data_IF_653786509859
#
_entry.id   IF_653786509859
#
_cell.length_a   1.000
_cell.length_b   1.000
_cell.length_c   1.000
_cell.angle_alpha   90.00
_cell.angle_beta   90.00
_cell.angle_gamma   90.00
#
_symmetry.space_group_name_H-M   'P 1'
#
loop_
_entity.id
_entity.type
_entity.pdbx_description
1 polymer ?
#
# COMPACT_ATOMS: atom_id res chain seq x y z
N UNK A 1 -55.96 -13.92 10.06
CA UNK A 1 -54.90 -13.71 10.69
C UNK A 1 -54.11 -14.52 10.67
N UNK A 2 -53.68 -15.98 10.76
CA UNK A 2 -52.79 -16.79 10.37
C UNK A 2 -52.06 -16.48 9.13
N UNK A 3 -52.99 -16.33 8.07
CA UNK A 3 -51.97 -15.74 7.19
C UNK A 3 -51.09 -14.60 6.67
N UNK A 4 -51.48 -14.05 7.58
CA UNK A 4 -50.46 -12.94 7.54
C UNK A 4 -49.53 -12.69 8.39
N UNK A 5 -50.03 -13.90 9.60
CA UNK A 5 -48.29 -13.76 10.51
C UNK A 5 -47.10 -14.62 9.75
N UNK A 6 -48.00 -16.26 8.79
CA UNK A 6 -46.98 -16.96 7.89
C UNK A 6 -45.96 -16.06 6.99
N UNK A 7 -46.73 -15.11 6.28
CA UNK A 7 -46.09 -14.06 5.64
C UNK A 7 -45.09 -13.04 6.28
N UNK A 8 -45.51 -12.36 7.49
CA UNK A 8 -44.96 -11.78 8.35
C UNK A 8 -43.25 -12.50 8.35
N UNK A 9 -43.52 -13.63 9.04
CA UNK A 9 -42.49 -14.38 9.47
C UNK A 9 -41.54 -15.15 8.06
N UNK A 10 -42.11 -15.19 6.85
CA UNK A 10 -41.34 -15.59 5.42
C UNK A 10 -40.98 -14.68 5.17
N UNK A 11 -41.10 -13.11 5.22
CA UNK A 11 -40.12 -11.93 4.82
C UNK A 11 -39.13 -11.45 5.93
N UNK A 12 -39.08 -12.49 7.27
CA UNK A 12 -38.27 -11.68 8.02
C UNK A 12 -36.94 -12.53 8.20
N UNK A 13 -37.47 -13.81 7.80
CA UNK A 13 -36.07 -14.95 7.36
C UNK A 13 -35.06 -14.28 5.91
N UNK A 14 -35.85 -14.17 4.99
CA UNK A 14 -35.11 -13.38 3.72
C UNK A 14 -34.37 -12.28 4.58
N UNK A 15 -34.57 -11.39 5.52
CA UNK A 15 -33.53 -10.13 5.38
C UNK A 15 -31.93 -10.47 6.57
N UNK A 16 -32.32 -11.60 6.60
CA UNK A 16 -30.97 -12.46 7.27
C UNK A 16 -29.67 -12.51 6.47
N UNK A 17 -29.82 -13.35 5.26
CA UNK A 17 -28.91 -13.43 4.45
C UNK A 17 -27.95 -12.71 3.67
N UNK A 18 -27.88 -11.21 4.49
CA UNK A 18 -26.79 -10.57 4.36
C UNK A 18 -25.30 -10.85 4.61
N UNK A 19 -24.48 -12.34 4.32
CA UNK A 19 -23.38 -12.72 4.40
C UNK A 19 -22.11 -12.01 3.36
N UNK A 20 -21.74 -10.77 4.15
CA UNK A 20 -20.57 -9.89 3.47
C UNK A 20 -20.01 -10.74 3.48
N UNK A 21 -19.51 -11.42 1.87
CA UNK A 21 -18.11 -12.49 1.38
C UNK A 21 -16.89 -11.38 2.39
N UNK A 22 -15.91 -11.92 3.32
CA UNK A 22 -15.41 -11.23 4.21
C UNK A 22 -13.94 -12.26 2.61
N UNK A 23 -13.82 -11.11 1.60
CA UNK A 23 -12.31 -11.97 0.47
C UNK A 23 -11.20 -12.05 1.67
N UNK A 24 -10.94 -11.16 2.72
CA UNK A 24 -9.95 -11.52 3.32
C UNK A 24 -9.79 -12.49 3.90
N UNK A 25 -10.62 -13.23 4.54
CA UNK A 25 -10.84 -14.53 5.36
C UNK A 25 -11.03 -15.61 4.55
N UNK A 26 -11.47 -15.54 3.15
CA UNK A 26 -11.61 -16.63 1.85
C UNK A 26 -9.71 -16.90 1.33
N UNK A 27 -9.34 -15.30 1.51
CA UNK A 27 -7.90 -15.63 0.83
C UNK A 27 -6.53 -16.30 1.95
N UNK A 28 -7.26 -16.09 3.00
CA UNK A 28 -6.58 -17.10 4.53
C UNK A 28 -6.73 -18.52 4.37
N UNK A 29 -8.37 -18.77 3.86
CA UNK A 29 -8.53 -19.82 4.05
C UNK A 29 -8.00 -21.06 2.77
N UNK A 30 -7.88 -20.15 1.57
CA UNK A 30 -7.78 -21.16 0.21
C UNK A 30 -6.13 -21.46 0.63
N UNK A 31 -5.47 -20.92 1.27
CA UNK A 31 -4.33 -21.39 1.67
C UNK A 31 -3.67 -21.49 0.58
N UNK A 32 -3.63 -20.82 -0.40
CA UNK A 32 -2.38 -20.70 -1.85
C UNK A 32 -1.55 -20.46 -1.56
N UNK A 33 -0.14 -20.44 -1.72
CA UNK A 33 0.81 -20.02 -1.83
C UNK A 33 1.53 -19.34 -2.00
N UNK A 34 0.71 -18.10 -2.28
CA UNK A 34 0.53 -16.54 -2.89
C UNK A 34 1.72 -15.71 -2.20
N UNK A 35 2.17 -16.26 -0.62
CA UNK A 35 2.75 -15.78 0.41
C UNK A 35 2.45 -13.70 0.53
N UNK A 36 1.10 -13.44 -0.19
CA UNK A 36 0.89 -12.05 -0.01
C UNK A 36 -1.19 -12.16 0.17
N UNK A 37 -1.30 -10.87 1.30
CA UNK A 37 -2.60 -10.92 1.19
C UNK A 37 -2.87 -10.00 0.58
N UNK A 38 -3.49 -9.91 -1.04
CA UNK A 38 -4.16 -8.99 -1.65
C UNK A 38 -5.06 -8.08 -1.14
N UNK A 39 -4.86 -6.95 -0.98
CA UNK A 39 -6.17 -6.06 -0.28
C UNK A 39 -6.97 -5.73 -1.35
N UNK A 40 -8.31 -4.81 -1.11
CA UNK A 40 -9.64 -4.49 -2.55
C UNK A 40 -8.70 -3.15 -2.89
N UNK A 41 -8.02 -2.69 -2.42
CA UNK A 41 -7.30 -1.30 -2.67
C UNK A 41 -8.39 0.09 -2.23
N UNK A 42 -9.00 -0.74 -0.48
CA UNK A 42 -9.40 0.24 0.75
C UNK A 42 -8.40 1.44 0.74
N UNK A 43 -9.29 2.31 1.17
CA UNK A 43 -8.53 3.94 1.18
C UNK A 43 -8.59 4.02 3.15
N UNK A 44 -7.65 4.38 3.55
CA UNK A 44 -7.69 4.44 4.91
C UNK A 44 -7.22 6.15 5.33
N UNK A 45 -7.62 7.36 5.31
CA UNK A 45 -7.30 8.40 5.88
C UNK A 45 -7.21 8.84 7.37
N UNK A 46 -5.97 9.71 7.70
CA UNK A 46 -5.19 9.16 8.96
C UNK A 46 -5.25 10.99 9.40
N UNK A 47 -6.97 11.17 9.48
CA UNK A 47 -7.29 12.30 9.95
C UNK A 47 -6.80 12.88 11.44
N UNK A 48 -5.95 14.02 12.51
CA UNK A 48 -5.96 13.86 13.30
C UNK A 48 -5.16 12.80 13.96
N UNK A 49 -4.84 11.82 13.26
CA UNK A 49 -3.46 11.02 14.24
C UNK A 49 -2.42 11.06 13.82
N UNK A 50 -1.38 11.25 14.46
CA UNK A 50 -0.15 11.49 13.75
C UNK A 50 0.60 10.05 14.05
N UNK A 51 0.65 9.30 12.76
CA UNK A 51 1.23 8.30 12.41
C UNK A 51 2.83 8.70 11.92
N UNK A 52 3.62 9.00 12.86
CA UNK A 52 5.01 9.53 12.23
C UNK A 52 5.79 8.24 12.60
N UNK A 53 7.07 8.32 11.01
CA UNK A 53 7.54 6.49 11.25
C UNK A 53 8.58 7.35 12.47
N UNK A 54 8.99 5.65 13.22
CA UNK A 54 10.41 5.83 13.75
C UNK A 54 11.70 6.10 12.98
N UNK A 55 12.53 6.81 12.75
CA UNK A 55 13.21 7.06 11.99
C UNK A 55 14.09 6.03 11.39
N UNK A 56 14.05 5.85 10.21
CA UNK A 56 15.12 4.53 9.79
C UNK A 56 15.61 4.91 8.61
N UNK A 57 16.82 3.95 8.20
CA UNK A 57 17.71 4.18 7.04
C UNK A 57 17.55 2.76 6.76
N UNK A 58 17.76 2.46 5.35
CA UNK A 58 17.90 1.03 4.88
C UNK A 58 18.81 1.57 3.45
N UNK A 59 19.15 0.24 2.54
CA UNK A 59 19.97 0.28 1.38
C UNK A 59 19.01 0.39 0.00
N UNK A 60 19.19 1.08 -0.86
CA UNK A 60 18.49 0.62 -2.01
C UNK A 60 18.79 -0.71 -2.46
N UNK A 61 18.04 -0.76 -3.66
CA UNK A 61 18.65 -2.25 -4.60
C UNK A 61 19.80 -2.11 -5.39
N UNK A 62 20.15 -0.49 -5.66
CA UNK A 62 21.60 -0.07 -6.70
C UNK A 62 22.60 0.15 -5.67
N UNK A 63 22.32 0.08 -4.31
CA UNK A 63 23.23 0.44 -3.21
C UNK A 63 24.11 1.84 -2.64
N UNK A 64 22.34 2.52 -3.01
CA UNK A 64 22.82 3.57 -2.31
C UNK A 64 21.91 3.74 -0.96
N UNK A 65 22.66 4.67 0.28
CA UNK A 65 21.62 4.73 0.97
C UNK A 65 20.87 5.76 1.40
N UNK A 66 19.58 5.19 1.64
CA UNK A 66 18.26 6.30 1.59
C UNK A 66 17.86 5.87 3.16
N UNK A 67 16.93 7.39 3.93
CA UNK A 67 16.80 7.67 5.26
C UNK A 67 15.21 8.13 5.12
N UNK A 68 14.77 7.86 6.08
CA UNK A 68 13.40 8.60 6.41
C UNK A 68 13.71 10.72 6.68
N UNK A 69 15.19 10.22 7.32
CA UNK A 69 15.57 11.82 7.14
C UNK A 69 15.45 13.17 6.32
N UNK A 70 16.38 11.87 4.91
CA UNK A 70 16.46 12.68 3.43
C UNK A 70 15.47 13.07 3.11
N UNK A 71 14.09 12.53 3.21
CA UNK A 71 12.87 12.75 2.63
C UNK A 71 12.11 13.77 3.49
N UNK A 72 12.74 14.07 4.88
CA UNK A 72 12.41 15.51 5.40
C UNK A 72 11.67 16.57 4.69
N UNK A 73 10.76 17.18 4.47
CA UNK A 73 10.49 18.57 3.47
C UNK A 73 9.79 17.88 2.39
N UNK A 74 9.76 16.76 1.96
CA UNK A 74 8.96 16.24 0.90
C UNK A 74 8.03 15.60 1.03
N UNK A 75 6.42 15.48 0.55
CA UNK A 75 5.42 14.42 0.56
C UNK A 75 6.12 13.73 -0.71
N UNK A 76 5.85 12.36 0.47
CA UNK A 76 6.27 10.66 0.17
C UNK A 76 5.64 9.91 -0.26
N UNK A 77 5.46 9.28 -0.85
CA UNK A 77 4.54 7.62 -1.30
C UNK A 77 5.74 6.54 -1.38
N UNK A 78 5.36 6.20 -0.29
CA UNK A 78 5.92 4.72 0.08
C UNK A 78 5.11 3.93 -0.38
N UNK A 79 5.46 2.40 -1.09
CA UNK A 79 5.08 1.49 -2.40
C UNK A 79 5.86 0.45 -1.42
N UNK A 80 5.08 -0.47 -0.67
CA UNK A 80 5.44 -2.04 -0.38
C UNK A 80 5.41 -3.20 -1.41
N UNK A 81 6.52 -3.95 -1.89
CA UNK A 81 6.32 -4.63 -2.77
C UNK A 81 7.07 -5.61 -2.97
N UNK A 82 7.14 -6.63 -4.07
CA UNK A 82 8.10 -7.51 -3.86
C UNK A 82 8.06 -7.74 -5.72
N UNK A 83 9.04 -8.39 -6.20
CA UNK A 83 8.70 -8.81 -7.73
C UNK A 83 7.57 -10.08 -8.31
N UNK A 84 7.41 -11.15 -7.44
CA UNK A 84 6.83 -12.07 -7.68
C UNK A 84 4.95 -11.56 -6.97
N UNK A 85 4.61 -10.56 -6.89
CA UNK A 85 3.17 -9.99 -6.44
C UNK A 85 2.49 -9.40 -7.54
N UNK A 86 1.85 -10.91 -7.90
CA UNK A 86 0.55 -10.06 -9.06
C UNK A 86 0.48 -8.72 -8.96
N UNK A 87 -0.53 -8.30 -7.95
CA UNK A 87 -1.11 -7.11 -7.98
C UNK A 87 0.08 -6.11 -8.31
N UNK A 88 0.87 -6.09 -7.59
CA UNK A 88 2.25 -5.12 -7.46
C UNK A 88 2.71 -4.62 -8.83
N UNK A 89 3.07 -5.83 -9.75
CA UNK A 89 3.00 -5.86 -11.32
C UNK A 89 2.14 -5.36 -11.59
N UNK A 90 0.92 -5.45 -11.81
CA UNK A 90 -0.13 -4.45 -12.24
C UNK A 90 -0.41 -3.18 -12.15
N UNK A 91 0.08 -2.59 -10.77
CA UNK A 91 0.48 -0.90 -10.72
C UNK A 91 1.38 -0.51 -11.24
N UNK A 92 2.54 -1.34 -11.06
CA UNK A 92 4.01 -0.08 -11.24
C UNK A 92 3.95 0.40 -12.02
N UNK A 93 3.30 0.42 -13.99
CA UNK A 93 3.19 1.42 -14.52
C UNK A 93 2.58 2.58 -14.31
N UNK A 94 1.54 2.33 -13.57
CA UNK A 94 0.59 3.70 -13.05
C UNK A 94 1.54 4.55 -11.98
N UNK A 95 2.06 3.54 -11.00
CA UNK A 95 3.02 4.30 -10.13
C UNK A 95 4.48 4.83 -11.07
N UNK A 96 5.20 4.42 -12.02
CA UNK A 96 6.36 5.22 -12.76
C UNK A 96 5.80 6.77 -13.21
N UNK A 97 4.47 6.33 -14.03
CA UNK A 97 3.91 7.59 -14.67
C UNK A 97 3.69 8.70 -13.34
N UNK A 98 2.52 8.09 -12.62
CA UNK A 98 2.63 9.22 -11.32
C UNK A 98 4.07 10.06 -10.92
N UNK A 99 4.82 9.14 -10.62
CA UNK A 99 6.37 9.28 -10.32
C UNK A 99 7.08 10.80 -10.92
N UNK A 100 6.51 10.38 -12.43
CA UNK A 100 7.08 11.85 -13.44
C UNK A 100 6.24 12.83 -13.56
N UNK A 101 5.23 12.62 -13.10
CA UNK A 101 4.16 13.34 -13.31
C UNK A 101 4.69 14.55 -12.12
N UNK A 102 4.43 14.12 -10.88
CA UNK A 102 4.66 15.04 -9.53
C UNK A 102 6.67 15.16 -9.72
N UNK A 103 7.66 14.67 -10.32
CA UNK A 103 8.58 15.23 -9.64
C UNK A 103 9.12 16.21 -9.67
N UNK A 104 8.50 17.52 -10.72
CA UNK A 104 8.57 18.54 -10.41
C UNK A 104 8.04 19.63 -9.41
N UNK A 105 6.99 18.80 -8.55
CA UNK A 105 6.14 19.36 -6.99
C UNK A 105 7.21 18.79 -6.31
N UNK A 106 8.15 18.00 -6.34
CA UNK A 106 9.08 17.82 -5.29
C UNK A 106 8.64 16.51 -4.25
N UNK A 107 7.45 16.06 -5.41
CA UNK A 107 7.18 14.53 -4.76
C UNK A 107 8.02 13.39 -4.58
N UNK A 108 8.68 12.46 -3.60
CA UNK A 108 9.38 11.48 -3.21
C UNK A 108 8.68 10.07 -3.45
N UNK A 109 8.00 9.19 -4.90
CA UNK A 109 8.42 7.73 -4.91
C UNK A 109 9.67 6.73 -4.24
N UNK A 110 9.02 6.43 -3.42
CA UNK A 110 10.24 4.92 -3.37
C UNK A 110 8.99 3.73 -2.66
N UNK A 111 9.94 2.93 -3.78
CA UNK A 111 9.93 1.29 -3.69
C UNK A 111 10.56 0.94 -2.01
N UNK A 112 9.25 -0.06 -1.34
CA UNK A 112 10.08 -0.50 -0.45
C UNK A 112 10.07 -2.32 -0.79
N UNK A 113 11.26 -2.82 -1.19
CA UNK A 113 10.80 -4.21 -1.46
C UNK A 113 11.14 -5.25 -0.31
N UNK A 114 10.42 -5.84 0.29
CA UNK A 114 10.15 -6.76 1.36
C UNK A 114 10.67 -8.28 1.11
N UNK A 115 10.65 -8.85 0.32
CA UNK A 115 11.36 -10.38 -0.08
C UNK A 115 12.43 -10.42 -1.06
N UNK A 116 12.57 -9.36 -2.20
CA UNK A 116 13.64 -9.77 -2.94
C UNK A 116 15.03 -9.50 -2.65
N UNK A 117 15.76 -10.89 -3.38
CA UNK A 117 17.13 -9.98 -3.31
C UNK A 117 17.21 -8.24 -4.13
N UNK A 118 18.49 -7.77 -4.12
CA UNK A 118 18.68 -6.87 -4.64
C UNK A 118 18.72 -7.23 -6.26
N UNK A 119 19.32 -7.92 -6.68
CA UNK A 119 19.33 -8.39 -7.71
C UNK A 119 18.20 -8.66 -8.96
N UNK A 120 17.36 -9.30 -8.04
CA UNK A 120 15.71 -9.42 -8.50
C UNK A 120 14.89 -8.10 -8.95
N UNK A 121 14.99 -7.52 -7.58
CA UNK A 121 14.77 -5.97 -7.39
C UNK A 121 14.99 -4.97 -8.53
N UNK A 122 16.19 -4.70 -8.83
CA UNK A 122 17.25 -4.22 -10.17
C UNK A 122 16.01 -4.53 -11.43
N UNK A 123 16.31 -6.34 -11.42
CA UNK A 123 16.16 -6.50 -12.78
C UNK A 123 14.66 -6.75 -13.31
N UNK A 124 13.36 -6.35 -12.15
CA UNK A 124 12.33 -5.57 -12.14
C UNK A 124 12.17 -4.10 -12.49
N UNK A 125 12.94 -3.57 -11.61
CA UNK A 125 13.13 -1.74 -11.80
C UNK A 125 13.22 -1.87 -13.41
N UNK A 126 14.48 -2.35 -13.91
CA UNK A 126 14.86 -2.23 -15.44
C UNK A 126 13.76 -2.40 -16.28
N UNK A 127 13.05 -3.56 -16.27
CA UNK A 127 12.47 -4.61 -16.67
C UNK A 127 10.83 -3.34 -16.93
N UNK A 128 10.94 -2.69 -15.92
CA UNK A 128 9.17 -2.20 -15.88
C UNK A 128 9.54 -0.50 -15.70
N UNK A 129 11.04 0.04 -16.22
CA UNK A 129 11.62 1.22 -16.23
C UNK A 129 11.18 2.44 -14.92
N UNK A 130 10.94 1.37 -14.17
CA UNK A 130 11.08 2.26 -12.57
C UNK A 130 12.13 3.50 -12.15
N UNK A 131 11.43 4.73 -12.37
CA UNK A 131 12.13 5.99 -12.35
C UNK A 131 12.09 6.56 -10.76
N UNK A 132 11.86 5.95 -9.89
CA UNK A 132 11.84 5.79 -8.25
C UNK A 132 13.12 4.78 -7.65
N UNK A 133 13.61 5.06 -6.85
CA UNK A 133 14.52 3.86 -5.89
C UNK A 133 13.52 3.21 -5.15
N UNK A 134 13.91 1.39 -4.77
CA UNK A 134 13.85 0.75 -3.84
C UNK A 134 14.61 0.15 -3.04
N UNK A 135 14.49 0.27 -1.66
CA UNK A 135 15.07 0.58 -0.32
C UNK A 135 14.50 -0.92 -0.21
N UNK A 136 15.61 -1.66 0.13
CA UNK A 136 15.38 -3.33 0.61
C UNK A 136 15.14 -3.60 2.13
N UNK A 137 14.37 -3.73 2.25
CA UNK A 137 13.57 -4.30 3.52
C UNK A 137 14.01 -5.80 4.07
N UNK A 138 13.55 -7.17 3.16
CA UNK A 138 13.63 -8.13 3.04
C UNK A 138 14.70 -8.62 4.09
N UNK A 139 16.01 -8.07 4.38
CA UNK A 139 16.45 -8.48 5.64
C UNK A 139 16.26 -8.21 6.99
N UNK A 140 15.98 -6.80 7.01
CA UNK A 140 16.19 -5.98 8.29
C UNK A 140 14.70 -5.69 8.47
N UNK A 141 13.69 -5.13 7.40
CA UNK A 141 12.12 -5.24 8.08
C UNK A 141 11.75 -3.83 8.84
N UNK A 142 13.25 -2.61 8.71
CA UNK A 142 13.32 -1.25 9.81
C UNK A 142 12.43 -0.55 9.31
N UNK A 143 11.79 -0.53 7.79
CA UNK A 143 11.22 -0.07 7.10
C UNK A 143 9.69 -0.04 7.71
N UNK A 144 9.33 -1.14 7.63
CA UNK A 144 7.94 -2.00 7.58
C UNK A 144 7.91 -1.81 9.41
N UNK A 145 8.73 -1.91 10.47
CA UNK A 145 8.95 -1.97 11.56
C UNK A 145 8.31 -0.44 11.92
N UNK A 146 8.84 0.70 11.23
CA UNK A 146 8.90 2.10 11.57
C UNK A 146 7.14 2.30 11.60
N UNK A 147 6.79 1.84 10.80
CA UNK A 147 5.56 1.88 9.99
C UNK A 147 4.14 0.86 11.28
N UNK A 148 4.91 0.53 11.92
CA UNK A 148 4.14 -0.33 12.77
C UNK A 148 2.56 -0.14 13.44
N UNK A 149 2.11 -0.81 12.77
CA UNK A 149 0.12 -0.54 13.19
C UNK A 149 -0.71 0.64 11.65
N UNK A 150 0.24 0.87 11.08
CA UNK A 150 -0.37 1.47 10.02
C UNK A 150 0.21 0.13 8.74
N UNK A 151 1.13 -0.46 8.46
CA UNK A 151 1.56 -1.38 7.73
C UNK A 151 1.68 -3.04 8.76
N UNK A 152 1.31 -3.99 7.53
CA UNK A 152 1.81 -5.25 7.86
C UNK A 152 2.68 -5.67 6.85
N UNK A 153 3.15 -6.57 7.48
CA UNK A 153 4.51 -7.20 6.92
C UNK A 153 4.03 -8.09 5.56
N UNK A 154 2.28 -8.65 5.69
CA UNK A 154 2.20 -9.42 4.81
C UNK A 154 0.88 -8.96 4.06
N UNK A 155 0.98 -7.71 4.30
CA UNK A 155 -0.05 -7.15 2.98
C UNK A 155 0.55 -6.29 1.80
N UNK A 156 0.50 -6.44 1.31
CA UNK A 156 1.03 -6.36 -0.61
C UNK A 156 0.63 -6.60 -1.33
N UNK A 157 0.36 -5.43 -2.43
CA UNK A 157 1.14 -4.28 -2.08
C UNK A 157 0.62 -3.23 -1.05
N UNK A 158 0.58 -2.47 -0.27
CA UNK A 158 0.66 -1.56 0.46
C UNK A 158 1.32 -0.06 0.17
N UNK A 159 0.36 1.22 -0.10
CA UNK A 159 0.97 2.30 -0.48
C UNK A 159 0.60 3.17 0.70
N UNK A 160 1.63 4.12 1.43
CA UNK A 160 1.26 5.09 2.06
C UNK A 160 1.47 6.45 1.36
N UNK A 161 0.92 7.35 1.48
CA UNK A 161 1.13 8.94 1.38
C UNK A 161 1.70 9.54 2.83
N UNK A 162 2.65 10.32 2.45
CA UNK A 162 3.19 10.82 3.77
C UNK A 162 3.21 12.47 3.16
N UNK A 163 2.85 13.15 4.28
CA UNK A 163 2.96 14.82 4.41
C UNK A 163 4.53 15.21 4.45
N UNK A 164 4.91 16.34 3.95
CA UNK A 164 6.41 17.26 4.39
C UNK A 164 6.92 16.97 5.91
N UNK A 165 5.79 16.58 6.98
CA UNK A 165 6.50 16.16 7.97
C UNK A 165 6.54 14.72 8.51
N UNK A 166 6.82 14.45 7.33
CA UNK A 166 7.00 12.24 7.43
C UNK A 166 5.85 11.67 8.06
N UNK A 167 4.75 12.86 8.62
CA UNK A 167 3.53 12.43 8.99
C UNK A 167 2.97 11.01 7.84
N UNK A 168 2.01 9.90 8.00
CA UNK A 168 1.09 9.42 7.30
C UNK A 168 -0.28 10.33 7.23
N UNK A 169 -0.66 10.15 5.99
CA UNK A 169 -1.76 11.53 6.00
C UNK A 169 -2.63 9.90 5.21
N UNK A 170 -2.43 9.22 4.66
CA UNK A 170 -3.41 7.96 4.10
C UNK A 170 -2.43 6.28 3.37
N UNK A 171 -3.39 5.41 3.62
CA UNK A 171 -2.99 4.30 3.49
C UNK A 171 -3.93 3.72 2.28
N UNK A 172 -3.47 2.56 1.62
CA UNK A 172 -4.11 1.84 0.54
C UNK A 172 -3.72 0.54 0.66
N UNK A 173 -4.58 -0.19 0.71
CA UNK A 173 -4.28 -1.66 1.02
C UNK A 173 -4.58 -2.47 -0.62
N UNK A 174 -3.52 -3.38 -0.32
CA UNK A 174 -3.76 -3.99 -2.29
C UNK A 174 -3.45 -2.97 -3.58
N UNK A 175 -4.07 -3.04 -4.36
CA UNK A 175 -3.57 -2.63 -5.96
C UNK A 175 -4.39 -0.91 -5.21
N UNK A 176 -3.94 0.24 -5.99
CA UNK A 176 -4.44 1.28 -5.91
C UNK A 176 -5.30 1.59 -7.10
N UNK A 177 -5.90 3.00 -7.23
CA UNK A 177 -6.36 3.41 -8.35
C UNK A 177 -6.20 4.71 -8.59
N UNK A 178 -5.12 4.50 -9.83
CA UNK A 178 -4.55 5.82 -10.20
C UNK A 178 -4.64 7.32 -9.76
N UNK A 179 -6.30 7.75 -9.85
CA UNK A 179 -7.16 8.60 -9.69
C UNK A 179 -6.51 8.72 -8.05
N UNK A 180 -7.07 7.94 -7.73
CA UNK A 180 -7.09 7.86 -6.29
C UNK A 180 -6.21 8.19 -5.37
N UNK A 181 -5.15 7.33 -6.34
CA UNK A 181 -3.69 8.42 -5.84
C UNK A 181 -2.88 9.44 -6.08
N UNK A 182 -3.34 10.26 -7.11
CA UNK A 182 -2.99 11.44 -7.50
C UNK A 182 -3.83 12.51 -5.97
N UNK A 183 -5.05 12.06 -5.91
CA UNK A 183 -6.17 13.11 -5.38
C UNK A 183 -5.47 12.83 -3.52
N UNK A 184 -4.79 11.48 -3.16
CA UNK A 184 -4.26 11.99 -1.77
C UNK A 184 -2.94 12.52 -1.73
N UNK A 185 -2.12 12.38 -2.79
CA UNK A 185 -0.75 13.41 -2.93
C UNK A 185 -1.15 14.68 -3.23
N UNK A 186 -2.19 14.97 -3.96
CA UNK A 186 -2.70 16.57 -4.29
C UNK A 186 -2.98 17.08 -2.66
N UNK A 187 -3.36 16.59 -2.06
CA UNK A 187 -4.07 17.04 -0.38
C UNK A 187 -3.17 17.19 0.72
N UNK A 188 -2.03 16.03 0.56
CA UNK A 188 -0.74 16.49 0.90
C UNK A 188 -0.13 17.01 1.04
N UNK A 189 0.15 17.52 -0.87
CA UNK A 189 0.70 18.66 -0.81
C UNK A 189 -0.22 20.40 -1.04
N UNK A 190 -1.34 20.52 -0.47
CA UNK A 190 -2.09 20.83 0.48
C UNK A 190 -3.00 22.14 -1.24
N UNK A 191 -2.93 21.30 -2.47
CA UNK A 191 -3.82 21.54 -3.48
C UNK A 191 -5.24 21.12 -3.95
#
# INVERSE_FOLDING_TARGET
MLTIVVLLALGMMAALSGCSRDTLADQFRAGDNKMYISGDGSVTEFQGKKFVSEGWTSITSDGQTLSSEGLNGHVTVLNFWYAGCAPCRAEVADLVDIAGDYEGDGVYVVGVNVRDTAATALSFARTHKMNFPSVMDNETGVVVQSFTGVVSPSAVPTTLVLNARGEVTARILGRFEPKTLRILIDTALGK
#
